data_IF_241277886367
#
_entry.id   IF_241277886367
#
_cell.length_a   1.000
_cell.length_b   1.000
_cell.length_c   1.000
_cell.angle_alpha   90.00
_cell.angle_beta   90.00
_cell.angle_gamma   90.00
#
_symmetry.space_group_name_H-M   'P 1'
#
loop_
_entity.id
_entity.type
_entity.pdbx_description
1 polymer ?
#
# COMPACT_ATOMS: atom_id res chain seq x y z
N UNK A 1 26.21 21.84 -25.94
CA UNK A 1 24.82 22.03 -25.84
C UNK A 1 23.95 21.51 -27.07
N UNK A 2 23.86 20.41 -26.83
CA UNK A 2 23.00 19.72 -27.10
C UNK A 2 22.56 18.49 -26.22
N UNK A 3 21.36 18.50 -25.56
CA UNK A 3 20.76 17.40 -25.05
C UNK A 3 19.48 17.71 -24.77
N UNK A 4 18.84 18.73 -24.87
CA UNK A 4 16.95 19.34 -24.37
C UNK A 4 16.11 18.45 -25.17
N UNK A 5 16.59 18.65 -26.88
CA UNK A 5 15.58 18.58 -27.46
C UNK A 5 15.60 16.44 -27.14
N UNK A 6 16.20 16.15 -27.69
CA UNK A 6 16.46 14.34 -27.66
C UNK A 6 15.40 13.84 -26.52
N UNK A 7 16.03 14.45 -24.89
CA UNK A 7 15.16 13.41 -23.86
C UNK A 7 13.69 13.99 -24.12
N UNK A 8 13.75 14.89 -24.58
CA UNK A 8 11.91 15.47 -24.75
C UNK A 8 11.40 14.75 -25.92
N UNK A 9 11.96 13.83 -26.38
CA UNK A 9 11.34 13.16 -27.23
C UNK A 9 11.32 11.45 -26.81
N UNK A 10 12.29 11.33 -25.89
CA UNK A 10 12.34 9.78 -25.31
C UNK A 10 11.13 10.01 -24.47
N UNK A 11 11.04 11.25 -23.37
CA UNK A 11 9.70 11.29 -22.68
C UNK A 11 8.37 11.45 -23.21
N UNK A 12 8.33 11.67 -24.33
CA UNK A 12 6.87 12.12 -24.81
C UNK A 12 6.27 10.76 -25.70
N UNK A 13 7.95 9.93 -25.77
CA UNK A 13 7.13 8.19 -26.47
C UNK A 13 6.95 7.17 -25.51
N UNK A 14 7.81 7.72 -24.87
CA UNK A 14 7.60 6.83 -23.17
C UNK A 14 5.80 7.11 -22.90
N UNK A 15 5.71 8.44 -22.87
CA UNK A 15 4.45 8.67 -21.98
C UNK A 15 3.09 8.58 -23.19
N UNK A 16 3.48 8.02 -24.83
CA UNK A 16 2.41 7.71 -25.55
C UNK A 16 2.48 6.25 -25.07
N UNK A 17 3.62 5.62 -25.14
CA UNK A 17 3.51 3.70 -25.11
C UNK A 17 2.90 3.67 -23.63
N UNK A 18 3.29 3.93 -22.77
CA UNK A 18 2.68 4.13 -21.25
C UNK A 18 1.18 4.41 -21.19
N UNK A 19 0.58 5.15 -21.63
CA UNK A 19 -0.89 5.43 -22.27
C UNK A 19 -1.38 4.41 -23.46
N UNK A 20 -0.55 4.20 -24.11
CA UNK A 20 -1.31 2.80 -24.92
C UNK A 20 -1.35 1.18 -24.19
N UNK A 21 -0.62 1.12 -23.04
CA UNK A 21 -0.04 -0.14 -22.29
C UNK A 21 -1.65 0.60 -21.47
N UNK A 22 -1.83 1.68 -20.83
CA UNK A 22 -2.91 1.71 -19.87
C UNK A 22 -4.16 1.06 -20.65
N UNK A 23 -4.17 1.75 -21.62
CA UNK A 23 -5.87 1.32 -22.28
C UNK A 23 -5.50 0.06 -22.84
N UNK A 24 -4.85 -0.85 -22.99
CA UNK A 24 -5.03 -1.84 -23.44
C UNK A 24 -5.29 -2.65 -22.07
N UNK A 25 -4.66 -2.86 -21.02
CA UNK A 25 -4.83 -2.79 -19.69
C UNK A 25 -6.52 -2.47 -19.66
N UNK A 26 -7.03 -1.82 -19.62
CA UNK A 26 -8.20 -1.25 -19.16
C UNK A 26 -9.40 -1.87 -19.97
N UNK A 27 -9.20 -2.23 -21.27
CA UNK A 27 -9.98 -2.60 -22.53
C UNK A 27 -10.11 -4.07 -21.79
N UNK A 28 -8.82 -5.12 -21.02
CA UNK A 28 -8.76 -6.44 -21.33
C UNK A 28 -8.80 -6.71 -19.60
N UNK A 29 -9.26 -5.60 -18.94
CA UNK A 29 -9.46 -5.78 -17.30
C UNK A 29 -9.76 -7.01 -16.92
N UNK A 30 -11.70 -7.03 -17.21
CA UNK A 30 -12.05 -7.70 -17.06
C UNK A 30 -11.93 -9.48 -17.31
N UNK A 31 -11.30 -9.65 -18.65
CA UNK A 31 -10.74 -10.79 -18.91
C UNK A 31 -9.31 -11.49 -18.54
N UNK A 32 -9.00 -10.30 -17.86
CA UNK A 32 -7.61 -10.76 -16.80
C UNK A 32 -7.99 -10.43 -15.21
N UNK A 33 -8.96 -10.33 -14.72
CA UNK A 33 -9.90 -10.65 -13.56
C UNK A 33 -10.31 -12.00 -13.59
N UNK A 34 -10.84 -12.03 -14.75
CA UNK A 34 -11.48 -13.47 -14.56
C UNK A 34 -10.65 -14.67 -14.54
N UNK A 35 -9.47 -14.61 -15.60
CA UNK A 35 -8.17 -15.30 -15.52
C UNK A 35 -7.63 -15.34 -14.21
N UNK A 36 -7.39 -14.37 -13.72
CA UNK A 36 -6.56 -14.52 -12.32
C UNK A 36 -7.79 -15.11 -11.55
N UNK A 37 -8.65 -15.12 -11.12
CA UNK A 37 -9.90 -15.36 -10.65
C UNK A 37 -10.10 -17.21 -10.41
N UNK A 38 -10.16 -17.49 -11.85
CA UNK A 38 -10.60 -18.81 -12.43
C UNK A 38 -8.60 -19.69 -11.86
N UNK A 39 -7.41 -18.91 -12.12
CA UNK A 39 -6.46 -19.95 -11.27
C UNK A 39 -6.64 -19.81 -9.83
N UNK A 40 -6.92 -18.71 -9.35
CA UNK A 40 -6.78 -18.96 -7.65
C UNK A 40 -8.26 -19.97 -7.49
N UNK A 41 -9.11 -20.52 -8.24
CA UNK A 41 -10.10 -21.72 -7.38
C UNK A 41 -9.56 -23.09 -7.35
N UNK A 42 -8.12 -23.26 -7.43
CA UNK A 42 -7.26 -24.23 -7.56
C UNK A 42 -6.20 -23.96 -5.94
N UNK A 43 -6.19 -22.59 -5.72
CA UNK A 43 -5.30 -22.45 -4.38
C UNK A 43 -6.39 -22.34 -3.08
N UNK A 44 -7.28 -22.51 -2.37
CA UNK A 44 -8.09 -22.11 -1.45
C UNK A 44 -7.23 -21.55 -0.75
N UNK A 45 -6.31 -21.46 0.11
CA UNK A 45 -5.19 -20.64 0.99
C UNK A 45 -5.05 -19.09 0.39
N UNK A 46 -5.51 -18.99 -0.87
CA UNK A 46 -5.09 -17.81 -1.19
C UNK A 46 -6.62 -16.41 -1.60
N UNK A 47 -6.33 -15.38 -1.95
CA UNK A 47 -7.83 -14.63 -1.91
C UNK A 47 -7.43 -13.56 -2.71
N UNK A 48 -8.06 -12.93 -3.65
CA UNK A 48 -7.82 -11.55 -4.33
C UNK A 48 -8.17 -10.72 -3.64
N UNK A 49 -7.61 -9.53 -3.43
CA UNK A 49 -7.86 -8.22 -3.04
C UNK A 49 -8.13 -7.56 -4.27
N UNK A 50 -8.78 -6.45 -4.52
CA UNK A 50 -8.86 -5.26 -5.65
C UNK A 50 -8.82 -4.36 -5.31
N UNK A 51 -7.41 -3.68 -5.93
CA UNK A 51 -6.85 -1.86 -5.77
C UNK A 51 -7.64 -1.43 -7.01
N UNK A 52 -6.85 -0.27 -7.27
CA UNK A 52 -7.24 0.93 -8.29
C UNK A 52 -6.26 -0.03 -9.36
N UNK A 53 -6.92 -0.30 -10.46
CA UNK A 53 -6.00 -1.21 -11.66
C UNK A 53 -5.51 -2.24 -10.94
N UNK A 54 -5.49 -3.08 -9.73
CA UNK A 54 -4.16 -3.99 -9.40
C UNK A 54 -4.92 -5.02 -8.99
N UNK A 55 -4.75 -6.03 -9.17
CA UNK A 55 -5.03 -7.29 -8.95
C UNK A 55 -4.23 -8.23 -7.64
N UNK A 56 -4.30 -7.63 -6.44
CA UNK A 56 -3.45 -8.16 -5.50
C UNK A 56 -3.93 -10.19 -4.81
N UNK A 57 -2.67 -11.10 -4.93
CA UNK A 57 -3.07 -11.91 -4.41
C UNK A 57 -2.51 -12.01 -2.91
N UNK A 58 -3.23 -12.24 -1.94
CA UNK A 58 -2.73 -12.80 -0.46
C UNK A 58 -2.92 -13.53 -0.09
N UNK A 59 -2.27 -14.56 1.20
CA UNK A 59 -2.50 -15.67 2.04
C UNK A 59 -3.89 -15.13 2.75
N UNK A 60 -4.35 -16.10 3.07
CA UNK A 60 -5.43 -15.88 4.17
C UNK A 60 -5.05 -16.16 5.02
N UNK A 61 -3.81 -14.49 5.97
CA UNK A 61 -3.59 -14.95 7.22
C UNK A 61 -4.22 -13.32 7.81
N UNK A 62 -4.72 -13.17 8.75
CA UNK A 62 -5.02 -12.14 10.20
C UNK A 62 -3.63 -11.19 10.15
N UNK A 63 -3.11 -10.32 8.87
CA UNK A 63 -2.29 -9.71 9.06
C UNK A 63 -2.79 -7.94 8.59
N UNK A 64 -1.97 -7.00 9.74
CA UNK A 64 -2.47 -5.74 9.16
C UNK A 64 -1.11 -4.76 9.51
N UNK A 65 -1.50 -3.61 9.23
CA UNK A 65 0.11 -2.73 9.50
C UNK A 65 0.18 -2.46 10.93
N UNK A 66 -0.86 -2.37 11.67
CA UNK A 66 -0.76 -2.48 13.11
C UNK A 66 -0.06 -3.89 13.31
N UNK A 67 -0.10 -4.83 13.22
CA UNK A 67 -0.02 -6.65 13.35
C UNK A 67 2.14 -6.13 13.22
N UNK A 68 2.28 -6.01 12.09
CA UNK A 68 3.61 -5.31 11.88
C UNK A 68 4.13 -4.53 12.34
N UNK A 69 3.85 -3.10 13.02
CA UNK A 69 4.12 -2.30 13.80
C UNK A 69 4.26 -3.15 15.40
N UNK A 70 3.32 -4.13 16.13
CA UNK A 70 3.84 -4.71 16.95
C UNK A 70 5.08 -5.46 17.10
N UNK A 71 5.19 -6.30 15.81
CA UNK A 71 6.27 -7.30 15.38
C UNK A 71 7.44 -6.62 15.55
N UNK A 72 7.25 -5.38 15.09
CA UNK A 72 8.68 -4.64 14.72
C UNK A 72 9.10 -4.67 16.41
N UNK A 73 8.55 -3.79 17.17
CA UNK A 73 8.54 -3.50 18.12
C UNK A 73 9.30 -4.67 19.18
N UNK A 74 8.29 -5.78 19.22
CA UNK A 74 8.78 -6.68 20.18
C UNK A 74 10.50 -7.32 19.30
N UNK A 75 10.59 -7.60 18.33
CA UNK A 75 11.35 -7.98 17.81
C UNK A 75 12.91 -7.14 18.11
N UNK A 76 12.65 -6.14 18.04
CA UNK A 76 13.83 -4.96 18.01
C UNK A 76 13.90 -4.60 19.79
N UNK A 77 13.28 -5.22 20.71
CA UNK A 77 13.07 -4.71 22.21
C UNK A 77 12.84 -3.27 22.65
N UNK A 78 12.18 -2.86 21.29
CA UNK A 78 11.65 -1.28 21.28
C UNK A 78 10.25 -0.87 22.32
N UNK A 79 9.99 -2.23 23.21
CA UNK A 79 8.37 -2.50 23.56
C UNK A 79 8.61 -1.33 24.62
N UNK A 80 9.91 -0.76 25.24
CA UNK A 80 10.11 -0.02 26.33
C UNK A 80 9.30 1.23 26.20
N UNK A 81 8.16 1.84 26.93
CA UNK A 81 7.68 3.24 26.91
C UNK A 81 8.13 4.13 27.28
N UNK A 82 8.85 3.99 28.93
CA UNK A 82 9.79 4.78 29.84
C UNK A 82 11.11 5.66 28.75
N UNK A 83 11.45 4.73 27.83
CA UNK A 83 12.63 5.48 26.75
C UNK A 83 12.41 4.95 25.61
N UNK A 84 11.27 4.55 24.83
CA UNK A 84 11.30 4.16 23.30
C UNK A 84 9.80 5.11 22.90
N UNK A 85 10.05 6.18 22.20
CA UNK A 85 8.85 6.59 21.58
C UNK A 85 8.27 6.37 20.39
N UNK A 86 7.84 5.27 19.60
CA UNK A 86 7.56 4.50 18.34
C UNK A 86 6.36 5.62 17.90
N UNK A 87 6.64 6.61 16.61
CA UNK A 87 6.45 7.31 15.78
C UNK A 87 5.60 6.58 14.26
N UNK A 88 4.29 6.16 14.23
CA UNK A 88 4.02 5.82 12.85
C UNK A 88 3.45 7.12 11.72
N UNK A 89 4.10 6.99 10.65
CA UNK A 89 3.73 8.01 9.85
C UNK A 89 3.32 7.37 8.34
N UNK A 90 2.14 7.66 8.41
CA UNK A 90 1.01 7.05 7.14
C UNK A 90 -0.07 8.09 6.27
N UNK A 91 -0.47 7.83 5.36
CA UNK A 91 -1.19 8.42 4.40
C UNK A 91 -2.49 8.14 4.20
N UNK A 92 -3.07 7.25 4.10
CA UNK A 92 -4.05 6.20 3.68
C UNK A 92 -5.19 5.72 4.50
N UNK A 93 -6.11 4.98 4.08
CA UNK A 93 -6.96 4.31 4.89
C UNK A 93 -6.23 2.99 5.74
N UNK A 94 -5.04 2.46 5.29
CA UNK A 94 -4.95 0.98 5.36
C UNK A 94 -4.13 0.99 6.65
N UNK A 95 -3.24 2.66 6.82
CA UNK A 95 -2.57 3.02 7.88
C UNK A 95 -3.53 2.95 9.40
N UNK A 96 -4.50 3.15 9.35
CA UNK A 96 -5.56 2.91 10.82
C UNK A 96 -5.07 1.98 11.73
N UNK A 97 -5.19 0.50 11.13
CA UNK A 97 -4.53 -0.78 12.02
C UNK A 97 -3.34 -0.48 12.95
N UNK A 98 -2.76 0.61 12.41
CA UNK A 98 -1.04 1.14 13.00
C UNK A 98 -1.34 2.24 14.25
N UNK A 99 -1.81 3.40 13.46
CA UNK A 99 -2.49 4.13 14.10
C UNK A 99 -3.07 3.63 15.82
N UNK A 100 -4.46 2.86 15.46
CA UNK A 100 -4.81 2.19 16.58
C UNK A 100 -3.94 1.65 17.58
N UNK A 101 -3.15 0.39 17.21
CA UNK A 101 -2.08 -0.09 17.87
C UNK A 101 -1.25 0.37 18.96
N UNK A 102 -0.51 2.24 18.25
CA UNK A 102 -0.17 2.76 19.27
C UNK A 102 -0.79 3.37 19.84
N UNK A 103 -2.20 4.03 19.71
CA UNK A 103 -3.15 4.59 20.67
C UNK A 103 -3.21 3.08 21.66
N UNK A 104 -3.94 2.16 21.45
CA UNK A 104 -4.61 1.21 22.85
C UNK A 104 -3.49 0.84 23.45
N UNK A 105 -2.36 0.26 22.82
CA UNK A 105 -0.98 0.61 23.83
C UNK A 105 -0.54 1.89 24.83
N UNK A 106 -1.18 2.81 24.29
CA UNK A 106 -0.57 4.05 24.73
C UNK A 106 0.97 4.52 24.96
N UNK A 107 1.62 3.89 23.47
CA UNK A 107 2.73 3.70 23.58
C UNK A 107 3.74 4.48 22.09
N UNK A 108 3.19 5.60 21.71
CA UNK A 108 3.53 6.44 20.60
C UNK A 108 2.57 6.86 19.71
N UNK A 109 2.70 7.85 19.00
CA UNK A 109 1.77 8.50 17.76
C UNK A 109 2.04 8.17 17.05
N UNK A 110 0.70 8.11 16.07
CA UNK A 110 0.65 7.88 14.73
C UNK A 110 0.29 9.36 14.28
N UNK A 111 0.85 9.87 12.75
CA UNK A 111 1.14 10.93 12.37
C UNK A 111 -0.09 10.24 11.07
N UNK A 112 -0.73 11.29 10.48
CA UNK A 112 -1.69 11.42 9.16
C UNK A 112 -0.97 12.37 8.30
N UNK A 113 -0.75 11.98 7.22
CA UNK A 113 -0.10 13.21 6.03
C UNK A 113 -0.92 13.07 4.74
N UNK A 114 -1.52 14.61 4.77
CA UNK A 114 -2.76 14.17 3.40
C UNK A 114 -2.77 15.92 3.40
N UNK A 115 -3.25 15.65 2.12
CA UNK A 115 -3.09 17.57 1.15
C UNK A 115 -4.57 18.01 1.52
N UNK A 116 -5.53 17.14 2.34
CA UNK A 116 -6.88 17.40 2.74
C UNK A 116 -6.96 17.00 3.92
N UNK A 117 -7.69 17.91 4.99
CA UNK A 117 -8.40 17.27 6.29
C UNK A 117 -9.41 15.38 5.92
N UNK A 118 -8.75 14.67 6.78
CA UNK A 118 -9.56 14.13 6.97
C UNK A 118 -9.90 13.01 8.40
N UNK A 119 -10.80 13.08 8.48
CA UNK A 119 -11.27 11.78 9.90
C UNK A 119 -10.33 10.64 9.89
N UNK A 120 -9.03 10.74 11.34
CA UNK A 120 -8.18 9.52 11.41
C UNK A 120 -7.79 9.20 13.11
N UNK A 121 -7.43 8.15 12.99
CA UNK A 121 -6.81 7.64 14.24
C UNK A 121 -5.76 8.24 14.64
N UNK A 122 -4.65 8.99 13.87
CA UNK A 122 -4.38 9.49 14.22
C UNK A 122 -3.92 10.93 15.09
N UNK A 123 -3.16 10.94 16.25
CA UNK A 123 -2.99 11.88 17.08
C UNK A 123 -2.78 13.25 16.34
#
# INVERSE_FOLDING_TARGET
>A
MKNSAHQNTKEKQAMVRNMSLIFFIMQNWTLIAQHVHDILRNYPLLHLTHGWKVLEICTIIDWNKGKAVNLLLECLGLNDRDHVLPIYIGCDRTDKDAFKVLRELNSGYGILVSSVPKETDAH
#
